data_IF_037362663182
#
_entry.id   IF_037362663182
#
_cell.length_a   1.000
_cell.length_b   1.000
_cell.length_c   1.000
_cell.angle_alpha   90.00
_cell.angle_beta   90.00
_cell.angle_gamma   90.00
#
_symmetry.space_group_name_H-M   'P 1'
#
loop_
_entity.id
_entity.type
_entity.pdbx_description
1 polymer ?
#
# COMPACT_ATOMS: atom_id res chain seq x y z
N UNK A 1 -29.75 -6.30 -16.43
CA UNK A 1 -30.58 -5.53 -15.32
C UNK A 1 -29.22 -5.13 -15.37
N UNK A 2 -29.37 -3.45 -14.56
CA UNK A 2 -28.62 -2.70 -14.01
C UNK A 2 -28.51 -2.46 -12.77
N UNK A 3 -27.74 -2.23 -12.00
CA UNK A 3 -27.58 -2.20 -10.35
C UNK A 3 -26.61 -1.27 -10.39
N UNK A 4 -26.71 0.60 -10.01
CA UNK A 4 -25.84 1.55 -9.65
C UNK A 4 -25.69 1.65 -8.20
N UNK A 5 -24.26 1.55 -7.22
CA UNK A 5 -24.43 2.16 -5.97
C UNK A 5 -23.46 2.75 -5.54
N UNK A 6 -22.89 4.17 -5.25
CA UNK A 6 -21.58 5.15 -5.57
C UNK A 6 -21.25 4.82 -4.64
N UNK A 7 -20.67 3.73 -3.30
CA UNK A 7 -19.96 3.92 -2.37
C UNK A 7 -19.29 4.82 -1.74
N UNK A 8 -18.28 5.23 -3.08
CA UNK A 8 -17.09 5.62 -2.88
C UNK A 8 -17.63 7.50 -2.94
N UNK A 9 -18.33 7.34 -3.83
CA UNK A 9 -18.84 9.36 -4.06
C UNK A 9 -19.88 9.41 -2.84
N UNK A 10 -20.58 8.80 -1.86
CA UNK A 10 -21.26 8.45 -0.35
C UNK A 10 -20.23 8.86 0.33
N UNK A 11 -19.12 8.17 0.72
CA UNK A 11 -18.22 8.06 1.48
C UNK A 11 -17.42 9.36 1.45
N UNK A 12 -17.23 9.70 0.59
CA UNK A 12 -16.58 10.65 0.41
C UNK A 12 -17.09 12.39 0.08
N UNK A 13 -18.46 12.15 0.48
CA UNK A 13 -19.14 13.67 0.68
C UNK A 13 -19.42 13.87 2.33
N UNK A 14 -19.27 12.18 2.66
CA UNK A 14 -20.02 12.29 4.43
C UNK A 14 -18.47 12.73 4.78
N UNK A 15 -17.41 12.05 3.70
CA UNK A 15 -15.94 12.37 4.99
C UNK A 15 -15.34 14.45 4.92
N UNK A 16 -16.18 14.71 3.88
CA UNK A 16 -15.93 16.30 3.43
C UNK A 16 -17.21 17.01 4.65
N UNK A 17 -18.25 17.04 4.59
CA UNK A 17 -19.39 16.94 5.96
C UNK A 17 -18.07 16.94 7.23
N UNK A 18 -17.99 15.76 7.82
CA UNK A 18 -16.87 15.56 9.18
C UNK A 18 -15.65 17.20 8.92
N UNK A 19 -14.71 17.22 7.59
CA UNK A 19 -13.84 17.84 7.54
C UNK A 19 -14.21 19.13 7.82
N UNK A 20 -15.52 19.67 7.68
CA UNK A 20 -16.07 21.07 7.79
C UNK A 20 -16.72 21.54 8.83
N UNK A 21 -17.14 20.34 9.91
CA UNK A 21 -17.82 20.17 11.05
C UNK A 21 -16.34 20.21 11.87
N UNK A 22 -15.40 19.82 11.69
CA UNK A 22 -14.12 19.87 12.17
C UNK A 22 -13.36 21.27 12.67
N UNK A 23 -13.56 21.43 10.97
CA UNK A 23 -13.14 23.00 10.88
C UNK A 23 -13.65 24.30 11.61
N UNK A 24 -15.12 23.94 11.61
CA UNK A 24 -15.78 24.90 12.26
C UNK A 24 -15.77 25.25 13.80
N UNK A 25 -15.51 23.72 14.24
CA UNK A 25 -15.44 23.62 15.53
C UNK A 25 -13.95 23.86 15.95
N UNK A 26 -13.17 23.77 15.03
CA UNK A 26 -11.61 23.96 15.72
C UNK A 26 -11.79 25.85 15.82
N UNK A 27 -12.51 26.27 15.08
CA UNK A 27 -11.83 27.76 14.85
C UNK A 27 -13.01 28.27 15.68
N UNK A 28 -13.94 27.84 16.47
CA UNK A 28 -14.26 28.46 17.50
C UNK A 28 -13.64 27.69 18.82
N UNK A 29 -12.57 27.12 19.25
CA UNK A 29 -12.00 27.08 20.42
C UNK A 29 -10.98 28.11 20.73
N UNK A 30 -11.03 28.33 22.41
CA UNK A 30 -9.97 29.61 22.86
C UNK A 30 -8.76 28.83 22.95
N UNK A 31 -7.87 29.84 22.82
CA UNK A 31 -6.68 29.57 23.03
C UNK A 31 -6.18 28.76 24.06
N UNK A 32 -6.75 28.56 24.97
CA UNK A 32 -6.37 27.66 26.54
C UNK A 32 -7.13 26.39 25.26
N UNK A 33 -8.32 26.45 25.37
CA UNK A 33 -8.80 24.68 24.55
C UNK A 33 -7.79 24.43 23.52
N UNK A 34 -7.21 25.32 22.88
CA UNK A 34 -6.47 24.52 21.25
C UNK A 34 -5.17 24.10 21.64
N UNK A 35 -4.84 24.68 22.77
CA UNK A 35 -3.58 24.22 23.72
C UNK A 35 -3.44 22.99 24.47
N UNK A 36 -4.60 22.65 25.19
CA UNK A 36 -5.10 21.72 25.66
C UNK A 36 -5.12 20.77 24.71
N UNK A 37 -6.01 20.44 23.71
CA UNK A 37 -6.47 19.43 22.75
C UNK A 37 -5.21 19.34 21.91
N UNK A 38 -4.21 20.24 21.59
CA UNK A 38 -3.04 19.96 21.27
C UNK A 38 -2.12 19.13 21.97
N UNK A 39 -2.09 18.99 23.16
CA UNK A 39 -1.29 18.37 24.33
C UNK A 39 -1.87 16.70 24.57
N UNK A 40 -2.66 16.82 24.49
CA UNK A 40 -3.74 15.61 24.63
C UNK A 40 -3.22 14.77 23.00
N UNK A 41 -2.99 15.37 22.05
CA UNK A 41 -3.12 14.83 21.12
C UNK A 41 -1.24 14.60 20.82
N UNK A 42 -0.47 15.67 21.31
CA UNK A 42 0.82 14.51 21.49
C UNK A 42 0.88 13.26 22.44
N UNK A 43 -0.09 13.66 23.59
CA UNK A 43 0.69 12.56 24.60
C UNK A 43 -0.59 11.12 23.70
N UNK A 44 -1.27 10.74 23.22
CA UNK A 44 -1.78 9.80 22.11
C UNK A 44 -0.98 9.11 21.40
N UNK A 45 0.12 10.04 20.46
CA UNK A 45 1.22 10.07 19.77
C UNK A 45 2.11 9.42 20.11
N UNK A 46 2.67 9.62 21.20
CA UNK A 46 3.41 9.45 22.16
C UNK A 46 3.29 8.11 22.60
N UNK A 47 2.04 7.87 23.23
CA UNK A 47 1.52 6.57 23.68
C UNK A 47 1.63 5.31 22.69
N UNK A 48 0.79 5.99 21.43
CA UNK A 48 1.09 5.09 20.18
C UNK A 48 2.79 4.32 19.79
N UNK A 49 3.18 5.03 19.77
CA UNK A 49 4.66 5.56 19.53
C UNK A 49 5.79 4.51 20.55
N UNK A 50 5.15 4.72 21.52
CA UNK A 50 6.06 3.56 23.02
C UNK A 50 5.55 2.30 22.50
N UNK A 51 4.39 1.92 21.74
CA UNK A 51 3.41 0.74 22.25
C UNK A 51 4.55 0.05 20.98
N UNK A 52 4.65 1.01 19.99
CA UNK A 52 5.29 0.74 18.46
C UNK A 52 6.64 0.04 18.91
N UNK A 53 7.59 0.81 19.63
CA UNK A 53 8.52 0.88 19.75
C UNK A 53 8.77 -0.58 20.92
N UNK A 54 7.99 -1.09 21.50
CA UNK A 54 7.72 -1.78 22.63
C UNK A 54 7.65 -3.44 21.87
N UNK A 55 6.74 -3.36 21.01
CA UNK A 55 6.90 -4.79 20.29
C UNK A 55 7.92 -4.75 19.06
N UNK A 56 7.90 -3.94 19.04
CA UNK A 56 9.58 -3.81 18.12
C UNK A 56 11.24 -4.11 18.61
N UNK A 57 10.87 -3.52 20.39
CA UNK A 57 12.03 -4.18 21.24
C UNK A 57 11.84 -5.47 21.49
N UNK A 58 10.97 -6.31 21.43
CA UNK A 58 10.49 -7.74 21.57
C UNK A 58 10.90 -8.73 20.49
N UNK A 59 11.45 -8.07 19.45
CA UNK A 59 11.73 -8.66 17.88
C UNK A 59 12.51 -8.76 17.66
N UNK A 60 12.93 -9.68 16.69
CA UNK A 60 14.49 -9.29 15.54
C UNK A 60 13.88 -9.68 14.24
N UNK A 61 14.46 -8.52 13.93
CA UNK A 61 14.01 -8.79 11.91
C UNK A 61 15.41 -9.24 11.35
N UNK A 62 14.81 -10.21 10.88
CA UNK A 62 16.22 -10.92 9.76
C UNK A 62 15.49 -11.24 8.40
N UNK A 63 16.93 -10.79 7.65
CA UNK A 63 16.57 -11.07 6.26
C UNK A 63 16.33 -12.86 6.18
N UNK A 64 14.90 -12.73 5.45
CA UNK A 64 15.00 -14.08 4.95
C UNK A 64 15.09 -14.42 4.02
N UNK A 65 16.34 -15.44 3.63
CA UNK A 65 16.79 -15.91 2.33
C UNK A 65 15.71 -16.85 1.54
N UNK A 66 14.63 -17.18 2.02
CA UNK A 66 13.38 -17.88 1.52
C UNK A 66 12.77 -16.97 0.76
N UNK A 67 12.59 -15.81 1.35
CA UNK A 67 11.22 -14.59 1.03
C UNK A 67 12.13 -13.89 -0.33
N UNK A 68 13.64 -13.67 0.21
CA UNK A 68 14.17 -13.22 -1.30
C UNK A 68 15.00 -14.13 -2.45
N UNK A 69 14.57 -15.23 -2.12
CA UNK A 69 14.49 -16.05 -3.34
C UNK A 69 13.00 -16.36 -3.82
N UNK A 70 12.32 -16.15 -3.15
CA UNK A 70 11.01 -16.13 -3.94
C UNK A 70 10.29 -14.60 -4.49
N UNK A 71 11.15 -14.20 -4.08
CA UNK A 71 10.94 -12.28 -4.55
C UNK A 71 11.54 -12.13 -5.62
N UNK A 72 12.92 -13.10 -6.16
CA UNK A 72 13.43 -13.44 -6.88
C UNK A 72 12.97 -14.39 -8.34
N UNK A 73 12.20 -14.86 -7.54
CA UNK A 73 11.36 -15.90 -9.10
C UNK A 73 9.92 -14.47 -9.12
N UNK A 74 9.49 -14.09 -8.26
CA UNK A 74 8.32 -13.22 -8.78
C UNK A 74 8.78 -12.02 -9.54
N UNK A 75 9.92 -11.22 -9.19
CA UNK A 75 10.74 -10.11 -10.15
C UNK A 75 11.20 -10.79 -11.81
N UNK A 76 11.03 -12.16 -11.45
CA UNK A 76 11.35 -13.06 -13.50
C UNK A 76 10.53 -12.81 -14.06
N UNK A 77 9.38 -13.28 -13.14
CA UNK A 77 7.20 -13.74 -13.51
C UNK A 77 7.10 -12.32 -13.76
N UNK A 78 7.17 -11.07 -13.19
CA UNK A 78 6.72 -9.76 -13.36
C UNK A 78 7.67 -9.41 -15.17
N UNK A 79 9.01 -9.25 -15.22
CA UNK A 79 9.34 -9.28 -16.36
C UNK A 79 8.77 -10.01 -17.82
N UNK A 80 8.42 -11.11 -17.45
CA UNK A 80 8.26 -11.77 -18.46
C UNK A 80 6.50 -11.01 -18.84
N UNK A 81 5.64 -11.14 -18.00
CA UNK A 81 4.78 -10.47 -17.83
C UNK A 81 4.32 -9.02 -18.70
N UNK A 82 5.39 -8.40 -18.32
CA UNK A 82 5.95 -7.33 -18.29
C UNK A 82 5.97 -6.93 -19.92
N UNK A 83 7.03 -7.89 -20.48
CA UNK A 83 7.24 -8.54 -22.01
C UNK A 83 5.31 -8.50 -22.90
N UNK A 84 4.86 -9.39 -22.13
CA UNK A 84 3.97 -10.37 -22.69
C UNK A 84 2.54 -9.23 -22.90
N UNK A 85 2.95 -8.42 -21.76
CA UNK A 85 1.88 -6.94 -21.82
C UNK A 85 2.05 -5.88 -22.13
N UNK A 86 3.54 -5.47 -22.78
CA UNK A 86 4.20 -4.13 -23.26
C UNK A 86 4.02 -3.14 -22.12
N UNK A 87 4.22 -3.57 -20.83
CA UNK A 87 4.56 -2.96 -19.45
C UNK A 87 5.79 -2.27 -19.50
N UNK A 88 5.93 -1.07 -18.78
CA UNK A 88 7.04 -1.07 -17.85
C UNK A 88 7.16 -1.64 -16.50
N UNK A 89 8.34 -2.10 -16.40
CA UNK A 89 8.64 -2.92 -15.33
C UNK A 89 10.04 -2.55 -14.27
N UNK A 90 10.02 -1.65 -12.93
CA UNK A 90 11.10 -1.51 -12.24
C UNK A 90 11.16 -2.47 -10.94
N UNK A 91 11.58 -3.13 -10.86
CA UNK A 91 12.35 -3.94 -9.59
C UNK A 91 13.41 -3.52 -9.05
N UNK A 92 12.88 -2.94 -7.23
CA UNK A 92 13.74 -2.70 -6.58
C UNK A 92 14.26 -3.59 -4.90
N UNK A 93 15.31 -3.69 -4.68
CA UNK A 93 14.86 -4.44 -3.02
C UNK A 93 16.65 -4.18 -2.36
N UNK A 94 16.56 -3.44 -0.93
CA UNK A 94 17.38 -3.25 -0.36
C UNK A 94 17.66 -4.47 0.91
N UNK A 95 17.03 -5.53 0.48
CA UNK A 95 17.56 -6.83 1.25
C UNK A 95 16.27 -6.93 2.55
N UNK A 96 15.57 -5.90 2.55
CA UNK A 96 14.67 -5.93 3.98
C UNK A 96 13.04 -6.08 2.54
N UNK A 97 13.26 -5.02 2.07
CA UNK A 97 11.79 -4.61 1.12
C UNK A 97 11.73 -5.01 -0.18
N UNK A 98 11.25 -5.53 -1.15
CA UNK A 98 11.41 -5.86 -2.30
C UNK A 98 10.14 -5.19 -2.93
N UNK A 99 9.90 -4.51 -4.05
CA UNK A 99 9.29 -3.82 -4.37
C UNK A 99 9.31 -4.05 -6.10
N UNK A 100 7.99 -4.36 -7.06
CA UNK A 100 7.56 -4.24 -8.25
C UNK A 100 6.95 -3.42 -8.55
N UNK A 101 7.12 -2.34 -9.57
CA UNK A 101 6.46 -2.02 -10.10
C UNK A 101 6.02 -1.95 -11.87
N UNK A 102 4.73 -1.81 -11.88
CA UNK A 102 4.74 -2.11 -13.26
C UNK A 102 3.99 -0.83 -13.70
N UNK A 103 4.03 -0.15 -14.95
CA UNK A 103 3.08 0.87 -15.25
C UNK A 103 2.88 0.94 -17.37
N UNK A 104 1.78 1.64 -17.46
CA UNK A 104 1.09 1.57 -19.07
C UNK A 104 0.36 2.53 -18.71
N UNK A 105 -0.11 3.19 -19.97
CA UNK A 105 -1.02 4.14 -19.80
C UNK A 105 -2.61 3.84 -20.12
N UNK A 106 -2.65 2.27 -20.27
CA UNK A 106 -4.10 1.78 -19.56
C UNK A 106 -3.86 0.18 -19.58
N UNK A 107 -4.09 -0.12 -18.34
CA UNK A 107 -4.22 -1.68 -18.28
C UNK A 107 -5.19 -2.42 -18.27
N UNK A 108 -5.36 -3.41 -18.80
CA UNK A 108 -6.55 -4.36 -19.29
C UNK A 108 -6.04 -6.11 -18.87
N UNK A 109 -6.66 -6.74 -18.14
CA UNK A 109 -6.43 -8.53 -17.89
C UNK A 109 -7.52 -8.80 -17.96
N UNK A 110 -8.02 -9.75 -19.68
CA UNK A 110 -9.10 -10.36 -20.32
C UNK A 110 -8.64 -11.73 -20.31
N UNK A 111 -9.67 -12.31 -21.20
CA UNK A 111 -9.11 -13.94 -22.01
C UNK A 111 -8.50 -13.46 -23.46
N UNK A 112 -8.19 -12.23 -23.91
CA UNK A 112 -7.24 -11.76 -25.04
C UNK A 112 -5.83 -11.67 -24.37
N UNK A 113 -5.49 -11.30 -23.24
CA UNK A 113 -4.02 -11.62 -22.61
C UNK A 113 -3.73 -12.68 -22.43
N UNK A 114 -2.12 -13.47 -22.60
CA UNK A 114 -1.75 -14.64 -22.35
C UNK A 114 -1.71 -15.16 -21.39
N UNK A 115 -2.49 -16.55 -21.65
CA UNK A 115 -3.00 -16.98 -19.88
C UNK A 115 -1.73 -17.31 -18.54
N UNK A 116 -0.82 -17.21 -18.69
CA UNK A 116 0.45 -16.98 -18.18
C UNK A 116 0.29 -15.86 -17.75
N UNK A 117 0.12 -14.58 -18.71
CA UNK A 117 0.16 -13.38 -17.90
C UNK A 117 -0.36 -13.35 -16.84
N UNK A 118 -1.96 -13.59 -17.11
CA UNK A 118 -3.04 -13.57 -16.56
C UNK A 118 -2.75 -13.87 -15.09
N UNK A 119 -2.03 -15.54 -14.96
CA UNK A 119 -1.83 -16.20 -13.99
C UNK A 119 -0.67 -15.60 -12.89
N UNK A 120 0.77 -15.16 -13.75
CA UNK A 120 1.19 -14.53 -13.09
C UNK A 120 0.74 -13.21 -12.13
N UNK A 121 -0.24 -12.36 -13.11
CA UNK A 121 -0.62 -10.97 -11.96
C UNK A 121 -1.50 -11.41 -10.95
N UNK A 122 -2.02 -12.81 -11.13
CA UNK A 122 -3.40 -13.31 -9.59
C UNK A 122 -2.17 -13.69 -8.75
N UNK A 123 -1.22 -14.15 -9.16
CA UNK A 123 -0.29 -14.76 -8.09
C UNK A 123 0.74 -14.15 -7.36
N UNK A 124 1.28 -13.10 -7.99
CA UNK A 124 1.86 -11.47 -7.54
C UNK A 124 0.81 -11.15 -6.56
N UNK A 125 -0.35 -10.92 -6.69
CA UNK A 125 -1.43 -9.99 -6.01
C UNK A 125 -1.42 -11.43 -4.92
N UNK A 126 -1.24 -12.06 -4.71
CA UNK A 126 -1.62 -13.53 -3.58
C UNK A 126 -0.21 -13.31 -2.86
N UNK A 127 0.91 -13.42 -3.35
CA UNK A 127 2.38 -13.18 -2.98
C UNK A 127 2.54 -11.67 -1.84
N UNK A 128 2.06 -10.57 -2.49
CA UNK A 128 2.52 -8.96 -1.98
C UNK A 128 1.77 -9.03 -0.31
N UNK A 129 2.85 -8.46 0.35
CA UNK A 129 2.01 -7.79 1.59
C UNK A 129 1.62 -7.02 1.70
N UNK A 130 1.99 -5.73 0.52
CA UNK A 130 1.29 -4.46 0.24
C UNK A 130 0.71 -4.52 -1.88
N UNK A 131 -0.47 -3.96 -2.02
CA UNK A 131 -0.68 -4.25 -3.74
C UNK A 131 -1.39 -2.82 -3.78
N UNK A 132 -0.67 -2.43 -4.34
CA UNK A 132 -1.78 -0.84 -4.90
C UNK A 132 -1.52 -0.74 -6.68
N UNK A 133 -2.69 -0.47 -6.93
CA UNK A 133 -2.83 0.32 -8.59
C UNK A 133 -3.86 1.81 -8.40
N UNK A 134 -3.10 2.91 -8.80
CA UNK A 134 -3.12 4.34 -8.89
C UNK A 134 -2.80 4.92 -10.33
N UNK A 135 -3.09 6.26 -10.54
CA UNK A 135 -2.39 6.85 -11.69
C UNK A 135 -1.39 7.70 -10.86
N UNK A 136 -0.32 7.94 -11.44
CA UNK A 136 0.70 8.82 -11.32
C UNK A 136 1.44 9.11 -12.89
N UNK A 137 1.97 10.19 -12.97
CA UNK A 137 2.38 10.97 -14.25
C UNK A 137 1.83 10.46 -15.32
N UNK A 138 0.26 10.85 -15.72
CA UNK A 138 -0.87 10.23 -17.05
C UNK A 138 -0.75 8.36 -17.33
N UNK A 139 -0.05 7.62 -16.63
CA UNK A 139 -0.36 6.52 -16.40
C UNK A 139 -0.71 6.19 -15.20
N UNK A 140 -1.41 4.43 -15.35
CA UNK A 140 -1.83 3.72 -14.71
C UNK A 140 -0.28 2.85 -14.35
N UNK A 141 -0.31 2.80 -12.75
CA UNK A 141 0.87 2.12 -11.88
C UNK A 141 0.11 1.13 -11.03
N UNK A 142 0.91 0.01 -11.25
CA UNK A 142 0.84 -1.50 -10.29
C UNK A 142 1.53 -1.30 -9.62
N UNK A 143 1.61 -1.58 -8.58
CA UNK A 143 2.85 -1.70 -7.18
C UNK A 143 2.74 -2.79 -6.62
N UNK A 144 3.76 -3.19 -6.28
CA UNK A 144 3.66 -4.84 -5.57
C UNK A 144 4.79 -4.39 -4.09
N UNK A 145 4.59 -4.43 -3.22
CA UNK A 145 5.70 -4.61 -1.96
C UNK A 145 5.57 -5.86 -1.46
N UNK A 146 6.72 -6.19 -0.89
CA UNK A 146 7.08 -7.60 -0.49
C UNK A 146 8.25 -7.39 0.79
N UNK A 147 7.89 -7.79 2.19
CA UNK A 147 8.51 -8.18 3.57
C UNK A 147 9.48 -9.09 3.23
N UNK A 148 10.50 -8.87 2.98
CA UNK A 148 11.74 -10.04 2.94
C UNK A 148 12.22 -10.38 4.09
N UNK A 149 12.00 -9.91 5.19
CA UNK A 149 12.35 -10.01 6.17
C UNK A 149 11.31 -11.28 7.22
N UNK A 150 11.57 -11.96 8.07
CA UNK A 150 11.06 -12.82 8.98
C UNK A 150 10.89 -12.19 10.68
N UNK A 151 9.89 -12.02 11.19
CA UNK A 151 9.84 -11.50 12.40
C UNK A 151 10.10 -12.54 13.71
N UNK A 152 11.05 -12.56 14.40
CA UNK A 152 11.46 -13.81 15.68
C UNK A 152 11.76 -13.33 16.64
N UNK A 153 10.45 -13.51 17.74
CA UNK A 153 10.48 -13.27 19.37
C UNK A 153 12.14 -13.74 19.53
N UNK A 154 12.22 -12.11 20.64
CA UNK A 154 13.86 -12.10 20.94
C UNK A 154 14.00 -13.29 22.67
#
# INVERSE_FOLDING_TARGET
>A
MLIEKKYHTEAAREMDEIIREEEERKASLSEEERTAEKEEKYAEAEEIIRKVQEAERQNFHIISKEKIKRFSYLAMDALRMAEALLLDVTVRTDGTIGRIRLSTDFFVLNEMCPEKARQIFVDMIKSADDFGIYAKDDLVVIEYIFRLTMTIPK
#
